data_IF_809276374852
#
_entry.id   IF_809276374852
#
_cell.length_a   1.000
_cell.length_b   1.000
_cell.length_c   1.000
_cell.angle_alpha   90.00
_cell.angle_beta   90.00
_cell.angle_gamma   90.00
#
_symmetry.space_group_name_H-M   'P 1'
#
loop_
_entity.id
_entity.type
_entity.pdbx_description
1 polymer ?
#
# COMPACT_ATOMS: atom_id res chain seq x y z
N UNK A 1 -49.65 64.58 5.00
CA UNK A 1 -48.62 64.53 4.50
C UNK A 1 -47.57 63.29 4.77
N UNK A 2 -47.51 63.38 6.05
CA UNK A 2 -46.40 62.10 6.56
C UNK A 2 -46.67 60.81 6.27
N UNK A 3 -48.03 60.20 6.14
CA UNK A 3 -48.68 58.82 6.02
C UNK A 3 -47.98 58.21 4.91
N UNK A 4 -48.10 59.00 3.72
CA UNK A 4 -47.84 58.37 2.57
C UNK A 4 -46.36 58.18 2.05
N UNK A 5 -45.24 59.08 2.68
CA UNK A 5 -44.22 59.16 2.43
C UNK A 5 -43.30 57.95 2.97
N UNK A 6 -44.46 57.62 4.91
CA UNK A 6 -43.71 56.64 5.68
C UNK A 6 -44.11 55.52 4.61
N UNK A 7 -45.25 54.98 3.86
CA UNK A 7 -45.45 54.32 3.00
C UNK A 7 -44.92 53.84 1.88
N UNK A 8 -44.23 54.66 1.38
CA UNK A 8 -43.21 54.75 -0.14
C UNK A 8 -42.15 54.14 0.85
N UNK A 9 -41.62 54.92 1.77
CA UNK A 9 -40.46 54.17 2.10
C UNK A 9 -40.21 53.06 3.08
N UNK A 10 -41.33 52.27 3.53
CA UNK A 10 -41.66 51.00 3.62
C UNK A 10 -41.30 50.82 2.58
N UNK A 11 -42.27 50.29 1.52
CA UNK A 11 -42.93 49.52 0.18
C UNK A 11 -41.29 49.25 -0.53
N UNK A 12 -40.34 50.80 -0.72
CA UNK A 12 -39.11 50.65 -1.00
C UNK A 12 -38.15 49.88 -0.31
N UNK A 13 -38.45 49.79 0.65
CA UNK A 13 -36.84 49.19 1.66
C UNK A 13 -37.44 47.47 1.61
N UNK A 14 -38.81 47.61 1.31
CA UNK A 14 -38.91 45.79 1.15
C UNK A 14 -38.55 45.28 0.01
N UNK A 15 -39.02 46.26 -1.45
CA UNK A 15 -38.95 46.10 -2.66
C UNK A 15 -37.21 45.65 -2.85
N UNK A 16 -36.62 46.66 -2.05
CA UNK A 16 -34.53 46.23 -2.03
C UNK A 16 -34.08 45.03 -1.70
N UNK A 17 -35.44 44.49 0.05
CA UNK A 17 -35.12 43.45 0.51
C UNK A 17 -35.28 42.13 -0.08
N UNK A 18 -36.03 41.96 -0.61
CA UNK A 18 -36.99 40.90 -1.64
C UNK A 18 -35.80 40.91 -3.34
N UNK A 19 -34.89 41.57 -3.53
CA UNK A 19 -34.23 41.96 -4.77
C UNK A 19 -32.60 41.17 -4.42
N UNK A 20 -32.67 41.46 -3.08
CA UNK A 20 -31.24 40.90 -2.46
C UNK A 20 -31.62 40.01 -2.61
N UNK A 21 -32.29 39.41 -1.57
CA UNK A 21 -32.61 37.90 -1.06
C UNK A 21 -32.65 37.02 -2.62
N UNK A 22 -32.75 37.47 -3.55
CA UNK A 22 -33.12 36.94 -4.41
C UNK A 22 -31.64 36.58 -5.20
N UNK A 23 -30.52 37.18 -5.36
CA UNK A 23 -29.35 37.82 -5.96
C UNK A 23 -28.66 36.85 -4.93
N UNK A 24 -28.69 36.79 -3.95
CA UNK A 24 -28.26 36.11 -2.56
C UNK A 24 -28.45 34.18 -3.09
N UNK A 25 -29.65 33.97 -3.00
CA UNK A 25 -30.49 32.95 -3.64
C UNK A 25 -29.62 32.00 -4.83
N UNK A 26 -29.47 33.27 -5.86
CA UNK A 26 -28.98 32.95 -7.26
C UNK A 26 -27.47 32.71 -6.92
N UNK A 27 -26.43 33.52 -6.31
CA UNK A 27 -25.83 33.57 -5.65
C UNK A 27 -25.04 31.53 -5.17
N UNK A 28 -25.80 31.63 -4.32
CA UNK A 28 -25.36 30.30 -3.39
C UNK A 28 -25.61 28.94 -4.35
N UNK A 29 -26.79 29.41 -5.21
CA UNK A 29 -27.34 28.11 -6.12
C UNK A 29 -26.32 28.37 -7.52
N UNK A 30 -25.46 29.73 -7.51
CA UNK A 30 -23.95 29.32 -8.80
C UNK A 30 -23.17 28.99 -8.27
N UNK A 31 -23.00 29.01 -6.50
CA UNK A 31 -21.69 28.46 -6.17
C UNK A 31 -21.76 26.70 -5.87
N UNK A 32 -22.92 26.19 -5.35
CA UNK A 32 -23.30 24.97 -5.49
C UNK A 32 -23.32 24.18 -6.77
N UNK A 33 -23.65 24.65 -7.93
CA UNK A 33 -23.52 24.39 -8.93
C UNK A 33 -22.78 24.09 -9.72
N UNK A 34 -21.33 25.35 -9.36
CA UNK A 34 -19.88 25.06 -9.82
C UNK A 34 -19.44 24.09 -8.98
N UNK A 35 -19.73 24.20 -7.61
CA UNK A 35 -19.04 23.47 -6.55
C UNK A 35 -19.21 21.80 -7.21
N UNK A 36 -20.42 21.32 -7.69
CA UNK A 36 -20.83 20.35 -8.24
C UNK A 36 -20.64 19.83 -9.13
N UNK A 37 -20.19 20.99 -10.50
CA UNK A 37 -19.17 20.63 -11.57
C UNK A 37 -17.52 20.63 -11.23
N UNK A 38 -17.19 21.12 -10.18
CA UNK A 38 -15.72 20.80 -9.78
C UNK A 38 -15.94 19.05 -9.57
N UNK A 39 -16.48 18.68 -8.34
CA UNK A 39 -16.89 17.29 -7.65
C UNK A 39 -16.72 16.72 -8.63
N UNK A 40 -17.00 16.54 -10.20
CA UNK A 40 -17.99 16.14 -11.14
C UNK A 40 -17.02 15.69 -12.24
N UNK A 41 -16.50 16.75 -12.16
CA UNK A 41 -15.54 16.88 -13.93
C UNK A 41 -14.04 16.37 -13.31
N UNK A 42 -13.80 16.31 -11.65
CA UNK A 42 -12.58 15.75 -11.52
C UNK A 42 -12.13 14.20 -11.00
N UNK A 43 -13.60 13.45 -11.42
CA UNK A 43 -12.82 12.04 -11.91
C UNK A 43 -11.70 11.98 -12.94
N UNK A 44 -10.76 11.91 -12.20
CA UNK A 44 -9.46 11.65 -13.26
C UNK A 44 -10.00 10.49 -13.60
N UNK A 45 -9.50 10.02 -14.63
CA UNK A 45 -10.18 9.00 -15.91
C UNK A 45 -9.83 7.98 -15.28
N UNK A 46 -9.79 7.10 -14.42
CA UNK A 46 -9.94 5.50 -13.83
C UNK A 46 -9.51 4.80 -14.99
N UNK A 47 -7.90 4.88 -15.44
CA UNK A 47 -7.33 3.60 -16.68
C UNK A 47 -7.15 2.41 -15.54
N UNK A 48 -8.12 2.24 -15.58
CA UNK A 48 -7.70 0.74 -15.11
C UNK A 48 -5.64 -0.34 -15.23
N UNK A 49 -5.53 -0.73 -14.62
CA UNK A 49 -4.19 -0.90 -14.91
C UNK A 49 -4.29 -2.61 -15.68
N UNK A 50 -3.50 -2.60 -17.10
CA UNK A 50 -3.92 -3.75 -17.46
C UNK A 50 -3.07 -4.95 -16.82
N UNK A 51 -3.20 -6.07 -16.55
CA UNK A 51 -2.97 -7.12 -16.03
C UNK A 51 -2.87 -7.05 -14.56
N UNK A 52 -3.92 -6.05 -14.10
CA UNK A 52 -4.33 -5.82 -12.38
C UNK A 52 -5.77 -5.77 -12.30
N UNK A 53 -6.02 -7.29 -13.12
CA UNK A 53 -7.62 -7.63 -12.89
C UNK A 53 -8.01 -7.67 -11.21
N UNK A 54 -8.98 -8.88 -10.53
CA UNK A 54 -9.07 -8.73 -9.85
C UNK A 54 -8.72 -9.86 -9.15
N UNK A 55 -9.40 -11.10 -10.41
CA UNK A 55 -8.47 -12.52 -10.06
C UNK A 55 -6.94 -12.65 -9.91
N UNK A 56 -6.35 -11.75 -10.84
CA UNK A 56 -5.02 -11.80 -11.14
C UNK A 56 -4.68 -11.10 -8.94
N UNK A 57 -5.24 -10.18 -8.41
CA UNK A 57 -4.59 -9.67 -7.23
C UNK A 57 -4.77 -10.56 -6.57
N UNK A 58 -6.08 -11.11 -6.18
CA UNK A 58 -5.78 -12.14 -5.61
C UNK A 58 -5.18 -13.50 -5.46
N UNK A 59 -4.99 -13.91 -6.97
CA UNK A 59 -3.87 -14.88 -7.09
C UNK A 59 -2.46 -14.37 -6.74
N UNK A 60 -2.29 -13.23 -6.87
CA UNK A 60 -0.70 -12.71 -6.72
C UNK A 60 -0.46 -12.64 -5.39
N UNK A 61 -1.49 -12.28 -4.57
CA UNK A 61 -1.71 -12.45 -3.05
C UNK A 61 -1.54 -13.49 -2.23
N UNK A 62 -2.47 -14.55 -2.76
CA UNK A 62 -2.46 -15.65 -2.24
C UNK A 62 -1.07 -16.54 -2.62
N UNK A 63 -0.90 -16.31 -3.48
CA UNK A 63 0.98 -16.93 -3.69
C UNK A 63 1.89 -16.74 -3.74
N UNK A 64 1.88 -15.26 -2.55
CA UNK A 64 2.92 -14.56 -2.86
C UNK A 64 3.65 -15.46 -1.26
N UNK A 65 4.83 -15.84 -1.10
CA UNK A 65 5.49 -16.89 0.08
C UNK A 65 5.43 -15.35 1.69
N UNK A 66 4.76 -16.31 2.19
CA UNK A 66 4.46 -15.27 3.47
C UNK A 66 5.94 -15.47 4.68
N UNK A 67 6.97 -16.87 4.06
CA UNK A 67 7.71 -16.81 5.37
C UNK A 67 8.53 -15.60 5.89
N UNK A 68 8.66 -15.64 6.45
CA UNK A 68 9.54 -14.65 7.48
C UNK A 68 10.83 -14.76 6.99
N UNK A 69 11.74 -14.18 6.58
CA UNK A 69 13.20 -14.29 5.80
C UNK A 69 14.10 -13.73 7.47
N UNK A 70 15.15 -14.30 7.47
CA UNK A 70 16.27 -14.09 8.54
C UNK A 70 15.68 -12.55 8.71
N UNK A 71 16.06 -11.63 9.58
CA UNK A 71 16.12 -10.58 9.88
C UNK A 71 17.19 -9.51 9.77
N UNK A 72 18.45 -10.65 9.60
CA UNK A 72 19.90 -10.05 9.11
C UNK A 72 20.06 -9.69 8.02
N UNK A 73 19.16 -9.67 6.98
CA UNK A 73 18.88 -9.40 5.91
C UNK A 73 19.31 -8.16 5.34
N UNK A 74 19.87 -7.32 4.28
CA UNK A 74 20.33 -5.86 3.72
C UNK A 74 19.03 -5.57 3.45
N UNK A 75 17.66 -5.44 3.79
CA UNK A 75 16.50 -4.80 3.38
C UNK A 75 15.96 -3.78 4.64
N UNK A 76 17.15 -2.93 5.09
CA UNK A 76 16.23 -1.58 5.76
C UNK A 76 15.44 -1.16 4.67
N UNK A 77 13.92 -1.36 4.93
CA UNK A 77 13.00 -1.11 4.48
C UNK A 77 13.15 0.22 5.50
N UNK A 78 12.07 1.23 5.21
CA UNK A 78 11.72 2.52 6.33
C UNK A 78 10.16 1.63 6.52
N UNK A 79 10.27 0.87 7.50
CA UNK A 79 8.76 0.29 7.88
C UNK A 79 8.34 1.39 9.25
N UNK A 80 7.25 1.76 9.07
CA UNK A 80 6.25 2.51 10.21
C UNK A 80 4.96 2.00 10.17
N UNK A 81 4.61 1.62 11.73
CA UNK A 81 3.25 1.63 12.22
C UNK A 81 2.63 2.61 12.30
N UNK A 82 1.82 3.27 11.73
CA UNK A 82 0.64 4.43 12.52
C UNK A 82 -0.19 4.06 13.26
N UNK A 83 -0.72 4.39 14.51
CA UNK A 83 -1.80 3.78 15.52
C UNK A 83 -2.47 4.83 15.95
N UNK A 84 -3.35 5.39 15.35
CA UNK A 84 -3.93 7.05 15.77
C UNK A 84 -3.65 8.35 15.92
N UNK A 85 -2.15 7.80 14.35
CA UNK A 85 -1.49 8.74 14.58
C UNK A 85 -0.14 9.07 15.09
N UNK A 86 -0.13 7.84 16.08
CA UNK A 86 0.98 7.53 17.22
C UNK A 86 2.03 6.62 16.02
N UNK A 87 3.67 7.50 15.37
CA UNK A 87 4.47 6.73 14.94
C UNK A 87 5.03 5.46 15.74
N UNK A 88 5.07 4.87 15.48
CA UNK A 88 5.71 3.43 15.79
C UNK A 88 6.83 3.30 15.05
N UNK A 89 8.22 3.23 15.18
CA UNK A 89 9.00 3.26 14.05
C UNK A 89 10.08 1.47 14.63
N UNK A 90 10.50 0.86 13.38
CA UNK A 90 11.42 -0.19 13.64
C UNK A 90 11.57 -0.24 14.59
N UNK A 91 13.01 0.62 15.31
CA UNK A 91 13.41 0.52 16.53
C UNK A 91 12.94 0.26 17.74
N UNK A 92 11.11 0.33 18.04
CA UNK A 92 10.45 0.39 18.89
C UNK A 92 10.27 -1.24 18.48
N UNK A 93 9.83 -1.74 17.71
CA UNK A 93 9.18 -3.06 17.38
C UNK A 93 10.22 -3.76 18.27
N UNK A 94 11.43 -3.70 17.32
CA UNK A 94 12.89 -4.59 17.77
C UNK A 94 13.32 -4.49 19.27
N UNK A 95 12.59 -3.43 19.87
CA UNK A 95 13.43 -3.72 20.70
C UNK A 95 11.94 -4.38 21.91
N UNK A 96 10.67 -4.26 21.47
CA UNK A 96 9.92 -5.23 22.24
C UNK A 96 10.10 -6.77 21.81
N UNK A 97 10.79 -7.14 20.36
CA UNK A 97 10.84 -8.29 19.89
C UNK A 97 11.77 -8.73 20.98
N UNK A 98 13.17 -8.45 20.99
CA UNK A 98 14.13 -8.69 21.78
C UNK A 98 13.96 -8.64 23.17
N UNK A 99 12.44 -8.02 24.34
CA UNK A 99 12.52 -8.51 24.94
C UNK A 99 11.64 -9.89 25.08
N UNK A 100 10.58 -9.22 24.49
CA UNK A 100 9.90 -11.08 24.36
C UNK A 100 10.71 -13.03 23.97
N UNK A 101 11.55 -12.20 23.26
CA UNK A 101 12.66 -13.30 22.78
C UNK A 101 13.37 -14.26 23.70
N UNK A 102 13.58 -13.42 24.86
CA UNK A 102 13.95 -13.35 26.10
C UNK A 102 13.03 -14.32 27.27
N UNK A 103 12.03 -13.94 26.91
CA UNK A 103 11.23 -14.88 27.99
C UNK A 103 10.74 -16.47 27.10
N UNK A 104 10.24 -16.53 25.37
CA UNK A 104 10.20 -17.12 24.54
C UNK A 104 9.05 -17.48 24.31
N UNK A 105 8.66 -18.91 24.08
CA UNK A 105 7.76 -19.39 24.08
C UNK A 105 6.72 -19.69 25.82
N UNK A 106 7.54 -19.39 26.51
CA UNK A 106 6.82 -18.99 27.88
C UNK A 106 6.04 -18.39 28.32
N UNK A 107 5.91 -17.00 27.31
CA UNK A 107 5.06 -15.76 27.21
C UNK A 107 3.54 -15.73 26.59
N UNK A 108 2.71 -15.70 27.15
CA UNK A 108 1.16 -16.21 26.68
C UNK A 108 1.08 -15.24 25.61
N UNK A 109 1.63 -14.48 25.11
CA UNK A 109 1.48 -13.91 24.03
C UNK A 109 2.10 -14.34 22.81
N UNK A 110 3.00 -15.18 22.99
CA UNK A 110 3.94 -15.59 22.10
C UNK A 110 3.69 -17.38 21.87
N UNK A 111 2.70 -17.58 23.20
CA UNK A 111 2.49 -19.34 22.96
C UNK A 111 1.07 -19.25 21.98
N UNK A 112 0.25 -17.75 22.19
CA UNK A 112 -0.99 -17.44 21.23
C UNK A 112 -0.85 -17.29 19.59
N UNK A 113 0.39 -16.60 19.47
CA UNK A 113 0.64 -16.69 18.11
C UNK A 113 1.46 -18.32 17.62
N UNK A 114 2.15 -18.85 18.53
CA UNK A 114 2.81 -19.73 18.24
C UNK A 114 1.53 -21.07 17.69
N UNK A 115 0.52 -21.30 18.48
CA UNK A 115 -0.69 -21.88 18.40
C UNK A 115 -1.68 -21.56 17.21
N UNK A 116 -1.86 -20.17 17.12
CA UNK A 116 -2.33 -19.39 15.65
C UNK A 116 -1.55 -19.99 14.89
N UNK A 117 0.39 -20.32 14.40
CA UNK A 117 1.03 -20.10 13.13
C UNK A 117 0.89 -22.05 13.03
N UNK A 118 0.40 -22.45 13.98
CA UNK A 118 0.48 -24.26 14.04
C UNK A 118 -0.66 -25.13 13.35
N UNK A 119 -2.01 -24.11 13.62
CA UNK A 119 -3.03 -24.32 13.39
C UNK A 119 -3.11 -23.74 11.68
N UNK A 120 -2.72 -23.03 11.40
CA UNK A 120 -2.94 -22.17 9.81
C UNK A 120 -1.71 -22.33 8.73
N UNK A 121 -0.88 -22.58 9.31
CA UNK A 121 0.58 -23.08 8.51
C UNK A 121 0.84 -24.07 8.16
N UNK A 122 1.03 -25.19 6.81
CA UNK A 122 1.44 -26.18 6.65
C UNK A 122 3.07 -26.48 6.56
N UNK A 123 3.58 -24.98 6.88
CA UNK A 123 5.47 -25.39 6.71
C UNK A 123 5.95 -25.17 7.97
N UNK A 124 6.65 -26.52 8.40
CA UNK A 124 7.27 -26.55 9.60
C UNK A 124 8.82 -25.65 10.07
N UNK A 125 8.49 -24.64 9.69
CA UNK A 125 9.66 -23.96 9.35
C UNK A 125 10.12 -23.23 10.64
N UNK A 126 11.68 -23.13 10.74
CA UNK A 126 11.94 -22.80 12.50
C UNK A 126 11.76 -21.61 11.94
N UNK A 127 11.79 -20.51 11.38
CA UNK A 127 10.96 -19.36 11.45
C UNK A 127 9.63 -19.11 12.22
N UNK A 128 8.92 -19.93 12.35
CA UNK A 128 7.91 -19.39 12.48
C UNK A 128 7.77 -19.17 14.49
N UNK A 129 8.66 -19.42 15.36
CA UNK A 129 9.16 -18.84 16.36
C UNK A 129 9.66 -17.36 16.21
N UNK A 130 10.66 -17.13 15.49
CA UNK A 130 11.06 -15.67 15.12
C UNK A 130 9.34 -15.11 14.80
N UNK A 131 8.57 -15.30 14.06
CA UNK A 131 7.27 -14.95 13.62
C UNK A 131 6.08 -14.64 14.16
N UNK A 132 6.32 -15.23 15.36
CA UNK A 132 5.39 -15.80 16.68
C UNK A 132 5.72 -14.26 17.65
N UNK A 133 7.11 -14.13 17.64
CA UNK A 133 7.65 -13.56 18.89
C UNK A 133 7.32 -12.03 18.04
N UNK A 134 7.53 -11.61 16.77
CA UNK A 134 6.93 -10.35 16.39
C UNK A 134 5.59 -10.24 16.64
N UNK A 135 5.01 -11.31 16.21
CA UNK A 135 2.80 -11.15 16.08
C UNK A 135 3.02 -10.86 17.26
N UNK A 136 3.73 -11.31 18.69
CA UNK A 136 3.09 -10.93 19.91
C UNK A 136 3.82 -9.43 20.26
N UNK A 137 4.69 -9.05 19.64
CA UNK A 137 5.58 -7.66 19.49
C UNK A 137 4.42 -6.78 19.05
N UNK A 138 3.95 -6.67 17.69
CA UNK A 138 3.10 -5.59 17.13
C UNK A 138 1.76 -6.12 18.29
N UNK A 139 1.24 -6.97 18.41
CA UNK A 139 0.16 -7.09 19.61
C UNK A 139 0.29 -6.63 20.96
N UNK A 140 1.66 -6.95 21.25
CA UNK A 140 2.14 -6.08 22.50
C UNK A 140 1.60 -4.32 22.57
N UNK A 141 2.50 -3.90 21.44
CA UNK A 141 2.12 -2.63 20.91
C UNK A 141 1.11 -2.01 20.83
N UNK A 142 0.03 -2.76 20.58
CA UNK A 142 -1.61 -2.64 19.92
C UNK A 142 -2.05 -2.34 21.12
N UNK A 143 -2.21 -3.51 22.43
CA UNK A 143 -3.10 -3.74 23.36
C UNK A 143 -2.38 -1.98 24.15
N UNK A 144 -1.19 -1.80 24.54
CA UNK A 144 -1.07 -0.31 24.91
C UNK A 144 -1.57 0.69 24.50
N UNK A 145 -1.68 0.73 23.35
CA UNK A 145 -2.95 1.73 22.99
C UNK A 145 -4.44 1.86 23.02
N UNK A 146 -4.91 0.21 23.13
CA UNK A 146 -6.51 0.11 23.20
C UNK A 146 -6.54 -1.78 23.62
N UNK A 147 -6.41 -2.04 24.69
CA UNK A 147 -6.95 -3.20 25.33
C UNK A 147 -8.19 -3.93 24.36
N UNK A 148 -8.89 -2.66 24.34
CA UNK A 148 -10.33 -3.50 24.37
C UNK A 148 -11.11 -3.17 22.62
N UNK A 149 -9.72 -2.79 21.89
CA UNK A 149 -9.89 -2.48 19.85
C UNK A 149 -8.64 -3.36 19.70
N UNK A 150 -7.85 -4.69 19.70
CA UNK A 150 -6.93 -5.12 19.21
C UNK A 150 -7.02 -5.87 18.43
N UNK A 151 -6.25 -5.80 16.91
CA UNK A 151 -7.13 -6.77 15.78
C UNK A 151 -6.78 -8.30 16.20
N UNK A 152 -7.82 -8.85 15.23
CA UNK A 152 -7.15 -10.50 15.56
C UNK A 152 -5.74 -10.88 15.05
N UNK A 153 -5.96 -12.03 15.60
CA UNK A 153 -4.20 -12.80 15.12
C UNK A 153 -4.02 -12.61 14.00
N UNK A 154 -4.97 -13.00 13.37
CA UNK A 154 -5.00 -13.18 11.85
C UNK A 154 -4.53 -11.92 11.00
N UNK A 155 -5.05 -10.68 11.47
CA UNK A 155 -4.93 -9.57 10.85
C UNK A 155 -3.47 -8.78 11.54
N UNK A 156 -3.12 -9.45 12.23
CA UNK A 156 -2.13 -9.09 12.69
C UNK A 156 -0.80 -10.07 12.24
N UNK A 157 -0.87 -11.26 11.76
CA UNK A 157 0.30 -11.94 10.83
C UNK A 157 0.04 -11.36 9.61
N UNK A 158 -0.97 -10.76 9.15
CA UNK A 158 -0.92 -10.13 7.85
C UNK A 158 -0.21 -9.04 7.29
N UNK A 159 -0.67 -8.08 8.75
CA UNK A 159 0.31 -6.56 8.89
C UNK A 159 1.99 -7.77 8.71
N UNK A 160 2.11 -8.12 9.26
CA UNK A 160 3.80 -8.68 9.17
C UNK A 160 4.18 -8.95 7.74
N UNK A 161 3.12 -9.15 7.17
CA UNK A 161 3.43 -10.12 5.81
C UNK A 161 3.75 -8.58 4.79
N UNK A 162 3.02 -7.53 4.90
CA UNK A 162 3.43 -5.99 4.35
C UNK A 162 4.55 -5.81 4.41
N UNK A 163 4.99 -5.75 6.08
CA UNK A 163 6.00 -4.72 6.55
C UNK A 163 7.43 -5.86 6.54
N UNK A 164 7.75 -6.93 6.46
CA UNK A 164 8.64 -8.03 6.78
C UNK A 164 8.86 -8.75 5.68
N UNK A 165 8.00 -9.19 4.82
CA UNK A 165 8.39 -10.36 3.81
C UNK A 165 8.44 -9.74 2.56
N UNK A 166 9.54 -10.24 1.72
CA UNK A 166 9.98 -9.54 0.50
C UNK A 166 9.13 -10.36 -0.65
N UNK A 167 8.40 -11.08 -0.28
CA UNK A 167 7.59 -11.29 -1.75
C UNK A 167 6.28 -10.52 -1.99
N UNK A 168 5.82 -9.87 -0.63
CA UNK A 168 4.52 -8.90 -0.45
C UNK A 168 5.43 -7.41 -1.12
N UNK A 169 6.75 -7.44 -0.88
CA UNK A 169 7.41 -5.97 -1.14
C UNK A 169 7.10 -6.02 -2.82
N UNK A 170 7.98 -7.05 -3.51
CA UNK A 170 7.74 -7.27 -4.81
C UNK A 170 6.73 -8.02 -5.12
N UNK A 171 5.51 -7.76 -4.66
CA UNK A 171 4.41 -8.09 -5.08
C UNK A 171 3.66 -6.36 -5.25
N UNK A 172 3.86 -5.65 -4.50
CA UNK A 172 3.46 -4.13 -4.56
C UNK A 172 4.72 -3.41 -5.35
N UNK A 173 5.92 -3.44 -5.56
CA UNK A 173 6.42 -3.06 -6.55
C UNK A 173 6.19 -3.13 -7.85
N UNK A 174 5.93 -4.59 -8.47
CA UNK A 174 5.25 -5.34 -9.68
C UNK A 174 4.07 -4.63 -10.15
N UNK A 175 3.16 -4.58 -8.67
CA UNK A 175 1.83 -3.96 -9.32
C UNK A 175 2.17 -2.08 -9.63
N UNK A 176 3.01 -1.67 -9.00
CA UNK A 176 3.33 -0.34 -9.09
C UNK A 176 3.96 -0.29 -10.90
N UNK A 177 4.81 -1.30 -11.24
CA UNK A 177 4.77 -1.36 -12.73
C UNK A 177 4.19 -1.30 -13.53
N UNK A 178 2.89 -2.23 -13.08
CA UNK A 178 2.12 -2.09 -13.75
C UNK A 178 1.29 -0.69 -14.49
N UNK A 179 1.36 -0.12 -13.30
CA UNK A 179 0.67 0.87 -13.09
C UNK A 179 1.27 2.12 -14.11
N UNK A 180 2.33 1.91 -14.87
CA UNK A 180 3.44 2.37 -15.39
C UNK A 180 2.73 2.99 -17.11
N UNK A 181 2.44 4.42 -17.25
CA UNK A 181 1.96 4.38 -19.08
C UNK A 181 3.05 3.82 -19.98
N UNK A 182 2.61 3.45 -21.25
CA UNK A 182 3.52 2.78 -22.01
C UNK A 182 4.53 1.91 -21.46
N UNK A 183 4.24 1.18 -20.40
CA UNK A 183 5.32 0.16 -19.78
C UNK A 183 6.10 -0.57 -20.96
N UNK A 184 5.52 -1.30 -22.26
CA UNK A 184 6.43 -1.20 -22.97
C UNK A 184 7.22 -1.16 -24.01
N UNK A 185 7.46 0.15 -23.65
CA UNK A 185 8.51 1.20 -24.30
C UNK A 185 10.30 1.37 -23.40
N UNK A 186 9.82 0.71 -21.67
CA UNK A 186 10.08 0.96 -20.69
C UNK A 186 10.83 -0.33 -19.52
N UNK A 187 12.04 -0.44 -19.45
CA UNK A 187 12.24 -1.01 -18.46
C UNK A 187 12.50 -0.30 -17.15
N UNK A 188 12.45 -1.24 -16.00
CA UNK A 188 12.30 -0.75 -14.82
C UNK A 188 13.15 -0.98 -13.83
N UNK A 189 14.10 -0.29 -12.93
CA UNK A 189 15.14 -0.71 -12.04
C UNK A 189 14.52 0.30 -10.98
N UNK A 190 14.90 -0.32 -9.84
CA UNK A 190 14.71 0.33 -7.77
C UNK A 190 16.11 0.99 -8.05
N UNK A 191 15.85 2.21 -7.53
CA UNK A 191 16.71 3.13 -7.07
C UNK A 191 17.64 2.46 -6.18
N UNK A 192 19.00 2.27 -5.43
CA UNK A 192 19.42 2.01 -4.00
C UNK A 192 19.10 2.85 -2.68
N UNK A 193 17.55 3.81 -2.85
CA UNK A 193 16.68 4.11 -2.18
C UNK A 193 15.85 3.02 -1.64
N UNK A 194 15.79 2.30 0.02
CA UNK A 194 14.94 1.57 0.50
C UNK A 194 13.33 1.95 -0.09
N UNK A 195 12.59 1.39 -0.24
CA UNK A 195 11.12 1.45 -0.35
C UNK A 195 10.88 1.54 1.40
N UNK A 196 9.77 2.51 1.75
CA UNK A 196 8.67 3.29 2.34
C UNK A 196 7.41 2.24 2.67
N UNK A 197 7.14 1.27 3.59
CA UNK A 197 6.05 1.06 3.98
C UNK A 197 5.48 1.11 4.86
N UNK A 198 4.18 2.13 5.40
CA UNK A 198 3.22 2.60 6.64
C UNK A 198 1.91 1.92 6.58
N UNK A 199 2.43 0.99 7.95
CA UNK A 199 0.82 0.70 7.81
C UNK A 199 -0.27 1.61 9.18
N UNK A 200 -1.28 1.66 8.34
CA UNK A 200 -2.27 2.94 9.26
C UNK A 200 -3.25 2.18 10.49
N UNK A 201 -3.44 1.76 11.03
CA UNK A 201 -4.39 0.77 12.27
C UNK A 201 -4.95 2.37 12.98
N UNK A 202 -6.60 2.42 13.03
CA UNK A 202 -6.91 2.88 13.87
C UNK A 202 -7.95 2.10 14.96
N UNK A 203 -7.86 2.43 16.27
CA UNK A 203 -8.61 1.82 16.97
C UNK A 203 -10.41 1.33 16.98
N UNK A 204 -10.59 3.23 16.57
CA UNK A 204 -12.30 3.09 16.36
C UNK A 204 -12.70 1.69 14.99
N UNK A 205 -12.12 0.93 14.33
CA UNK A 205 -11.55 0.27 13.27
C UNK A 205 -10.96 -0.85 13.66
N UNK A 206 -11.18 -2.08 14.37
CA UNK A 206 -10.14 -2.73 14.52
C UNK A 206 -9.93 -3.85 14.15
N UNK A 207 -10.79 -4.04 12.90
CA UNK A 207 -10.99 -4.95 11.68
C UNK A 207 -10.27 -4.67 10.28
N UNK A 208 -10.04 -3.47 10.45
CA UNK A 208 -9.04 -2.63 9.19
C UNK A 208 -7.76 -1.89 9.23
N UNK A 209 -6.60 -2.37 8.40
CA UNK A 209 -5.61 -1.15 8.23
C UNK A 209 -5.77 -0.80 6.78
N UNK A 210 -4.73 0.24 6.70
CA UNK A 210 -4.47 0.70 5.22
C UNK A 210 -2.48 0.49 5.12
N UNK A 211 -2.31 0.59 3.74
CA UNK A 211 -0.93 0.33 3.67
C UNK A 211 -0.94 1.72 2.78
N UNK A 212 0.52 2.51 3.08
CA UNK A 212 0.82 3.22 2.29
C UNK A 212 2.18 2.78 2.11
N UNK A 213 2.58 2.34 0.47
CA UNK A 213 4.06 1.99 0.14
C UNK A 213 4.59 3.12 -0.62
N UNK A 214 5.70 2.96 -0.85
CA UNK A 214 6.55 4.20 -1.30
C UNK A 214 7.96 3.67 -2.25
N UNK A 215 8.11 3.77 -3.40
CA UNK A 215 9.14 2.75 -4.04
C UNK A 215 9.63 4.17 -4.96
N UNK A 216 11.15 3.90 -5.07
CA UNK A 216 11.76 4.89 -5.53
C UNK A 216 12.34 4.37 -7.06
N UNK A 217 12.26 4.91 -8.29
CA UNK A 217 12.96 4.08 -9.41
C UNK A 217 13.20 5.02 -10.20
N UNK A 218 13.77 4.41 -11.05
CA UNK A 218 13.91 4.69 -12.58
C UNK A 218 13.64 4.20 -13.55
N UNK A 219 13.32 5.14 -14.99
CA UNK A 219 12.74 4.02 -16.14
C UNK A 219 13.83 4.17 -17.03
N UNK A 220 14.46 2.89 -17.35
CA UNK A 220 15.26 2.91 -19.07
C UNK A 220 14.49 2.41 -19.88
N UNK A 221 14.62 2.95 -21.31
CA UNK A 221 14.27 2.85 -22.72
C UNK A 221 14.43 1.42 -23.29
N UNK A 222 13.66 0.84 -23.42
CA UNK A 222 13.95 -1.17 -23.07
C UNK A 222 14.62 -1.18 -24.59
N UNK A 223 15.04 -0.15 -25.27
CA UNK A 223 15.79 -1.09 -26.61
C UNK A 223 16.96 -0.93 -26.70
N UNK A 224 17.70 0.52 -25.76
CA UNK A 224 19.30 0.52 -24.94
C UNK A 224 19.42 0.67 -23.81
N UNK A 225 18.79 0.62 -23.19
CA UNK A 225 18.35 0.95 -21.83
C UNK A 225 19.27 2.23 -21.30
N UNK A 226 18.84 3.09 -21.97
CA UNK A 226 19.24 4.75 -21.65
C UNK A 226 18.73 5.14 -20.64
N UNK A 227 19.17 5.65 -19.83
CA UNK A 227 17.93 6.37 -18.66
C UNK A 227 17.23 7.29 -19.46
N UNK A 228 15.90 6.96 -19.45
CA UNK A 228 14.70 8.17 -19.30
C UNK A 228 14.35 8.80 -18.23
N UNK A 229 14.38 8.68 -16.70
CA UNK A 229 13.78 9.13 -16.07
C UNK A 229 14.12 8.74 -14.48
N UNK A 230 13.72 9.08 -13.37
CA UNK A 230 13.07 8.50 -12.09
C UNK A 230 11.46 8.94 -11.86
N UNK A 231 11.27 8.16 -11.33
CA UNK A 231 9.83 8.57 -10.30
C UNK A 231 9.81 7.77 -9.48
N UNK A 232 8.66 8.26 -8.83
CA UNK A 232 8.11 7.35 -7.59
C UNK A 232 6.44 7.10 -7.56
N UNK A 233 7.00 5.93 -7.42
CA UNK A 233 5.77 4.64 -7.24
C UNK A 233 4.84 4.87 -5.85
N UNK A 234 3.70 5.35 -5.60
CA UNK A 234 2.85 5.39 -4.20
C UNK A 234 2.06 4.49 -4.52
N UNK A 235 1.41 3.87 -3.54
CA UNK A 235 0.86 2.82 -3.29
C UNK A 235 -0.37 3.04 -2.25
N UNK A 236 -1.39 2.95 -2.30
CA UNK A 236 -2.39 3.03 -1.04
C UNK A 236 -3.62 2.00 -1.03
N UNK A 237 -3.83 0.93 -0.39
CA UNK A 237 -4.23 -0.10 -0.45
C UNK A 237 -5.17 -0.04 1.00
N UNK A 238 -6.43 -0.11 1.19
CA UNK A 238 -7.70 -0.33 2.38
C UNK A 238 -7.63 -2.06 2.57
N UNK A 239 -7.19 -2.53 3.57
CA UNK A 239 -7.84 -3.98 4.11
C UNK A 239 -8.74 -4.32 5.19
N UNK A 240 -9.65 -4.85 4.45
CA UNK A 240 -10.97 -5.06 6.10
C UNK A 240 -10.73 -6.36 5.88
N UNK A 241 -10.99 -7.06 7.04
CA UNK A 241 -11.61 -8.12 7.75
C UNK A 241 -13.08 -8.71 7.16
N UNK A 242 -13.43 -9.75 6.87
CA UNK A 242 -14.77 -9.62 6.58
C UNK A 242 -15.23 -10.12 8.09
N UNK A 243 -16.35 -9.58 8.23
CA UNK A 243 -17.11 -10.06 9.67
C UNK A 243 -17.89 -11.51 9.45
N UNK A 244 -18.18 -11.81 8.38
CA UNK A 244 -18.63 -12.87 7.84
C UNK A 244 -18.04 -14.59 8.22
N UNK A 245 -16.74 -14.57 7.40
CA UNK A 245 -15.98 -15.25 7.36
C UNK A 245 -14.46 -14.27 7.67
N UNK A 246 -13.55 -14.41 8.85
CA UNK A 246 -12.70 -13.54 9.27
C UNK A 246 -11.75 -14.14 8.40
N UNK A 247 -11.55 -15.11 7.81
CA UNK A 247 -10.14 -15.86 7.05
C UNK A 247 -10.11 -14.63 5.76
N UNK A 248 -11.19 -14.07 5.47
CA UNK A 248 -11.14 -13.28 4.12
C UNK A 248 -10.92 -12.24 4.56
N UNK A 249 -10.36 -11.46 3.72
CA UNK A 249 -9.56 -9.98 3.94
C UNK A 249 -10.19 -9.63 2.30
N UNK A 250 -11.00 -8.06 2.71
CA UNK A 250 -11.66 -7.51 1.69
C UNK A 250 -10.23 -6.38 1.24
N UNK A 251 -9.49 -6.01 -0.38
CA UNK A 251 -8.81 -5.03 -0.53
C UNK A 251 -9.60 -4.01 -1.26
N UNK A 252 -9.74 -2.97 -0.65
CA UNK A 252 -10.36 -1.92 -1.50
C UNK A 252 -9.42 -0.86 -1.57
N UNK A 253 -10.16 0.35 -2.10
CA UNK A 253 -9.38 2.16 -2.04
C UNK A 253 -7.97 1.75 -2.49
N UNK A 254 -8.27 0.77 -3.53
CA UNK A 254 -6.29 0.65 -3.68
C UNK A 254 -6.12 2.06 -5.28
N UNK A 255 -5.20 2.83 -4.78
CA UNK A 255 -4.74 3.47 -6.00
C UNK A 255 -3.21 3.27 -5.65
N UNK A 256 -2.68 3.63 -7.37
CA UNK A 256 -1.38 3.68 -7.73
C UNK A 256 -0.86 5.08 -8.35
N UNK A 257 -0.11 5.59 -7.99
CA UNK A 257 0.07 6.64 -8.47
C UNK A 257 1.76 7.25 -8.56
N UNK A 258 1.78 7.39 -9.78
CA UNK A 258 3.35 7.61 -10.74
C UNK A 258 3.05 9.02 -10.92
N UNK A 259 4.82 9.49 -9.64
CA UNK A 259 5.43 10.83 -9.84
C UNK A 259 6.03 11.03 -10.65
N UNK A 260 6.12 11.50 -11.46
CA UNK A 260 7.46 11.41 -12.71
C UNK A 260 8.44 13.00 -12.38
N UNK A 261 9.39 12.56 -12.37
CA UNK A 261 10.49 13.73 -11.88
C UNK A 261 11.34 13.92 -13.75
N UNK A 262 10.97 14.58 -14.30
CA UNK A 262 11.91 15.53 -15.46
C UNK A 262 13.33 15.74 -15.18
N UNK A 263 14.53 15.08 -14.86
CA UNK A 263 15.46 15.24 -14.83
C UNK A 263 15.67 15.65 -16.51
N UNK A 264 15.92 17.16 -16.55
CA UNK A 264 16.68 17.87 -17.30
C UNK A 264 18.00 17.85 -16.75
N UNK A 265 18.91 16.72 -17.50
CA UNK A 265 20.37 16.85 -17.70
C UNK A 265 20.93 17.40 -16.04
N UNK A 266 21.13 16.21 -15.20
CA UNK A 266 22.49 16.25 -14.24
C UNK A 266 23.10 14.69 -14.19
N UNK A 267 24.02 14.70 -14.43
CA UNK A 267 25.06 13.45 -14.40
C UNK A 267 24.60 13.27 -13.02
N UNK A 268 24.37 12.03 -12.94
CA UNK A 268 24.58 11.48 -11.49
C UNK A 268 26.01 11.11 -11.54
N UNK A 269 26.83 11.47 -10.16
CA UNK A 269 28.49 10.75 -9.90
C UNK A 269 27.73 9.34 -10.19
N UNK A 270 28.64 8.89 -10.70
CA UNK A 270 29.39 7.37 -10.92
C UNK A 270 30.27 7.28 -9.52
N UNK A 271 29.81 6.95 -8.39
CA UNK A 271 30.80 6.93 -7.20
C UNK A 271 31.22 5.61 -7.32
N UNK A 272 32.75 5.92 -8.01
CA UNK A 272 33.55 4.54 -7.90
C UNK A 272 33.68 3.63 -6.87
N UNK A 273 33.32 2.40 -6.48
CA UNK A 273 33.51 1.66 -5.20
C UNK A 273 34.64 1.45 -4.64
N UNK A 274 35.25 2.24 -4.08
CA UNK A 274 36.56 2.27 -3.38
C UNK A 274 36.55 1.42 -2.02
N UNK A 275 37.07 0.14 -2.72
CA UNK A 275 36.94 -0.94 -1.37
C UNK A 275 38.21 -0.23 -0.45
N UNK A 276 37.80 0.05 1.14
CA UNK A 276 38.71 -0.35 2.51
C UNK A 276 38.30 -0.84 2.98
N UNK A 277 38.79 -2.29 3.17
CA UNK A 277 38.60 -3.13 4.38
C UNK A 277 38.87 -2.50 5.67
N UNK A 278 37.85 -2.66 6.56
CA UNK A 278 38.04 -2.17 7.90
C UNK A 278 38.25 -2.84 8.80
N UNK A 279 39.43 -3.61 9.03
CA UNK A 279 39.73 -4.30 10.13
C UNK A 279 38.74 -3.94 11.14
N UNK A 280 38.08 -4.46 12.12
CA UNK A 280 37.67 -4.18 13.17
C UNK A 280 38.37 -4.53 14.79
N UNK A 281 39.03 -4.12 15.16
CA UNK A 281 39.09 -4.20 16.92
C UNK A 281 38.03 -3.87 17.88
N UNK A 282 38.47 -4.56 18.79
CA UNK A 282 37.29 -4.53 19.33
C UNK A 282 37.88 -3.65 21.21
N UNK A 283 36.91 -2.17 21.32
CA UNK A 283 36.89 -1.67 22.41
C UNK A 283 35.56 -1.72 23.10
N UNK A 284 35.74 -2.31 24.28
CA UNK A 284 34.94 -2.42 25.69
C UNK A 284 34.50 -0.35 25.82
N UNK A 285 33.11 -0.78 26.28
CA UNK A 285 32.31 0.66 26.55
C UNK A 285 32.90 1.30 27.49
N UNK A 286 32.47 1.80 28.55
CA UNK A 286 31.17 3.24 28.04
C UNK A 286 31.55 4.24 28.04
N UNK A 287 30.65 5.36 27.29
CA UNK A 287 30.02 6.91 27.99
C UNK A 287 30.80 7.41 26.46
N UNK A 288 29.85 8.10 26.51
CA UNK A 288 28.71 9.52 25.89
C UNK A 288 28.99 9.58 24.45
N UNK A 289 27.06 10.29 24.32
CA UNK A 289 25.97 10.05 23.50
C UNK A 289 27.02 11.37 22.73
N UNK A 290 27.11 11.00 20.75
CA UNK A 290 27.55 12.15 20.11
C UNK A 290 26.21 12.31 19.27
N UNK A 291 25.37 13.71 19.98
CA UNK A 291 24.71 14.06 18.62
C UNK A 291 25.02 14.17 17.88
N UNK A 292 23.73 13.19 17.19
CA UNK A 292 23.75 12.98 15.61
C UNK A 292 23.99 14.47 14.99
N UNK A 293 24.77 14.75 13.85
CA UNK A 293 24.64 15.86 12.85
C UNK A 293 23.11 15.71 12.15
N UNK A 294 22.66 17.07 12.57
CA UNK A 294 21.49 17.59 11.66
C UNK A 294 21.90 17.37 9.98
N UNK A 295 21.42 16.44 9.17
CA UNK A 295 21.00 16.16 7.69
C UNK A 295 20.11 17.28 7.55
N UNK A 296 21.03 18.68 7.43
CA UNK A 296 20.13 19.87 7.04
C UNK A 296 21.05 20.50 6.03
N UNK A 297 20.95 20.03 5.21
CA UNK A 297 21.55 20.32 3.57
C UNK A 297 21.26 19.77 2.32
N UNK A 298 20.04 19.64 1.96
CA UNK A 298 19.50 19.68 0.64
C UNK A 298 19.27 21.19 0.62
N UNK A 299 20.16 21.66 -0.65
CA UNK A 299 20.36 22.61 -1.12
C UNK A 299 18.66 22.21 -2.25
N UNK A 300 17.61 22.96 -1.86
CA UNK A 300 16.46 23.16 -2.73
C UNK A 300 16.97 24.11 -4.04
N UNK A 301 17.99 24.08 -4.91
CA UNK A 301 17.71 24.99 -5.84
C UNK A 301 16.57 24.80 -6.58
N UNK A 302 15.45 25.72 -6.39
CA UNK A 302 14.09 25.77 -6.96
C UNK A 302 14.68 25.99 -8.65
N UNK A 303 14.49 24.89 -9.42
CA UNK A 303 14.23 24.48 -10.61
C UNK A 303 12.74 23.88 -10.83
N UNK A 304 12.01 24.50 -11.30
CA UNK A 304 10.39 24.47 -11.30
C UNK A 304 10.29 22.76 -11.93
N UNK A 305 9.98 22.15 -11.26
CA UNK A 305 9.78 20.58 -11.30
C UNK A 305 8.59 20.19 -11.92
N UNK A 306 8.33 20.53 -13.28
CA UNK A 306 7.20 19.97 -13.48
C UNK A 306 6.83 18.50 -13.45
N UNK A 307 5.78 18.73 -12.52
CA UNK A 307 5.78 17.07 -11.24
C UNK A 307 4.28 16.87 -12.42
N UNK A 308 3.76 15.33 -13.33
CA UNK A 308 3.15 15.15 -13.37
C UNK A 308 2.68 13.74 -12.79
N UNK A 309 1.77 13.73 -12.51
CA UNK A 309 0.93 12.55 -11.17
C UNK A 309 0.01 12.02 -12.28
N UNK A 310 0.26 10.79 -12.50
CA UNK A 310 -0.92 10.18 -12.75
C UNK A 310 -1.22 8.67 -12.00
N UNK A 311 -2.56 9.27 -11.62
CA UNK A 311 -2.85 8.00 -10.69
C UNK A 311 -4.10 6.84 -11.19
N UNK A 312 -3.89 5.59 -10.78
CA UNK A 312 -5.12 4.67 -11.33
C UNK A 312 -5.62 3.45 -10.31
N UNK A 313 -6.67 3.06 -10.49
CA UNK A 313 -7.29 2.38 -9.48
C UNK A 313 -7.44 0.98 -9.65
N UNK A 314 -7.06 0.63 -8.90
CA UNK A 314 -7.14 -0.98 -8.60
C UNK A 314 -8.91 -1.55 -8.10
N UNK A 315 -9.18 -2.53 -8.97
CA UNK A 315 -10.44 -3.32 -8.50
C UNK A 315 -10.15 -3.55 -6.96
N UNK A 316 -11.54 -3.79 -6.40
CA UNK A 316 -11.50 -4.45 -5.04
C UNK A 316 -11.50 -6.16 -5.24
N UNK A 317 -10.76 -6.84 -4.20
CA UNK A 317 -10.28 -7.88 -4.55
C UNK A 317 -10.39 -8.77 -2.83
N UNK A 318 -10.85 -10.34 -2.62
CA UNK A 318 -10.51 -10.52 -1.80
C UNK A 318 -9.16 -11.58 -2.07
N UNK A 319 -8.28 -11.87 -0.44
CA UNK A 319 -7.62 -12.74 -0.29
C UNK A 319 -7.62 -13.46 0.71
N UNK A 320 -6.91 -14.78 1.11
CA UNK A 320 -7.07 -15.63 2.31
C UNK A 320 -6.08 -14.93 3.25
N UNK A 321 -6.51 -14.89 4.80
CA UNK A 321 -5.74 -14.30 5.79
C UNK A 321 -4.14 -15.28 5.81
N UNK A 322 -4.60 -16.78 5.55
CA UNK A 322 -3.33 -17.64 5.32
C UNK A 322 -2.58 -17.62 4.01
N UNK A 323 -1.88 -16.68 3.22
CA UNK A 323 -1.72 -16.82 1.82
C UNK A 323 -0.18 -17.38 2.08
N UNK A 324 -0.19 -18.57 2.24
CA UNK A 324 0.93 -19.62 1.75
C UNK A 324 0.23 -21.03 1.64
N UNK A 325 0.24 -22.07 0.46
CA UNK A 325 0.24 -23.10 0.13
C UNK A 325 -1.20 -23.40 0.56
N UNK A 326 -2.06 -23.35 1.61
CA UNK A 326 -3.36 -24.15 1.23
C UNK A 326 -4.50 -23.89 0.35
N UNK A 327 -3.70 -23.62 -1.00
CA UNK A 327 -4.77 -23.96 -2.07
C UNK A 327 -4.78 -25.01 -2.99
N UNK A 328 -3.88 -26.18 -2.37
CA UNK A 328 -3.62 -27.62 -3.45
C UNK A 328 -5.07 -28.43 -3.21
N UNK A 329 -5.65 -28.76 -2.09
CA UNK A 329 -6.60 -29.28 -1.69
C UNK A 329 -7.60 -28.75 -1.27
N UNK A 330 -8.44 -27.84 -1.42
CA UNK A 330 -9.50 -27.43 -1.13
C UNK A 330 -10.00 -26.21 -2.20
N UNK A 331 -10.10 -26.24 -3.63
CA UNK A 331 -11.25 -25.95 -4.29
C UNK A 331 -12.12 -26.75 -4.58
N UNK A 332 -13.37 -25.92 -4.42
CA UNK A 332 -14.71 -26.76 -4.57
C UNK A 332 -14.64 -26.66 -6.14
N UNK A 333 -14.43 -28.01 -6.72
CA UNK A 333 -14.64 -27.76 -8.18
C UNK A 333 -15.89 -27.21 -8.82
N UNK A 334 -16.00 -26.06 -9.27
CA UNK A 334 -16.87 -25.07 -9.69
C UNK A 334 -17.21 -26.11 -10.70
N UNK A 335 -18.95 -26.42 -10.60
CA UNK A 335 -19.32 -27.62 -11.87
C UNK A 335 -19.28 -26.73 -13.18
N UNK A 336 -19.07 -27.58 -14.03
CA UNK A 336 -18.97 -26.98 -15.10
C UNK A 336 -20.63 -27.17 -15.75
N UNK A 337 -21.16 -25.62 -16.12
CA UNK A 337 -22.77 -25.49 -16.53
C UNK A 337 -22.48 -24.94 -18.23
N UNK A 338 -21.99 -26.03 -19.31
CA UNK A 338 -22.59 -25.77 -20.35
C UNK A 338 -22.82 -24.25 -20.99
N UNK A 339 -21.51 -24.62 -21.89
CA UNK A 339 -21.57 -24.10 -23.36
C UNK A 339 -22.01 -24.44 -24.49
N UNK A 340 -23.32 -24.49 -25.29
CA UNK A 340 -23.33 -24.69 -26.04
C UNK A 340 -22.38 -25.79 -27.02
N UNK A 341 -22.90 -26.84 -27.77
CA UNK A 341 -22.36 -27.05 -29.09
C UNK A 341 -22.78 -26.13 -29.96
N UNK A 342 -21.36 -26.24 -30.91
CA UNK A 342 -21.37 -25.33 -32.18
C UNK A 342 -20.70 -26.83 -33.08
N UNK A 343 -21.57 -27.27 -33.67
CA UNK A 343 -20.74 -28.42 -34.67
C UNK A 343 -20.36 -27.77 -35.87
N UNK A 344 -19.10 -28.03 -36.11
CA UNK A 344 -18.75 -27.58 -37.68
C UNK A 344 -18.70 -29.12 -38.49
N UNK A 345 -19.26 -29.79 -39.17
CA UNK A 345 -18.81 -30.51 -39.61
C UNK A 345 -17.47 -30.63 -40.98
N UNK A 346 -16.97 -31.61 -40.69
CA UNK A 346 -15.87 -31.68 -41.82
C UNK A 346 -15.05 -32.75 -42.17
N UNK A 347 -15.44 -33.72 -42.47
CA UNK A 347 -15.76 -34.84 -43.86
C UNK A 347 -14.17 -35.16 -44.15
N UNK A 348 -13.76 -36.17 -43.56
CA UNK A 348 -12.59 -36.75 -44.08
C UNK A 348 -13.29 -37.70 -45.30
N UNK A 349 -12.17 -37.84 -46.11
CA UNK A 349 -12.27 -39.19 -47.12
C UNK A 349 -11.32 -40.21 -46.49
N UNK A 350 -11.78 -40.92 -46.18
CA UNK A 350 -10.28 -42.04 -46.68
C UNK A 350 -10.53 -42.72 -48.24
N UNK A 351 -9.52 -43.21 -48.91
CA UNK A 351 -9.82 -43.68 -50.03
C UNK A 351 -8.55 -44.13 -50.72
N UNK A 352 -7.88 -45.43 -50.67
CA UNK A 352 -7.04 -46.15 -50.73
C UNK A 352 -6.53 -46.34 -52.19
N UNK A 353 -5.36 -46.74 -52.88
CA UNK A 353 -4.92 -47.61 -53.34
C UNK A 353 -4.64 -46.39 -54.70
N UNK A 354 -3.09 -46.43 -55.08
CA UNK A 354 -2.34 -47.76 -55.24
C UNK A 354 -0.47 -47.43 -54.78
#
# INVERSE_FOLDING_TARGET
>A
MGNLEISILVATALGMFMTASILIAIMIKCILSKRSAYTINNEIPTTTIPNLSEDNLSEMFNSADTKLQEINSPYNHKVILNIDGTIITAPVIKSKYEALKKDGENHPLVKKHIEYLQKNRTDNSPDNINRAILGASIESILLKHDPDNTPDTGLIHHMINHMYTKSYMHLLSHMINQGIPNKEKYTVENLSLSPQITLHYTTNSPQQFSIDAKFYKKLLTAQNNTFHSTFTGDMRLLVSQSTDDPKLLDYSEGKVSYIHYNTLNEQIPNTQRSNTEMRYTPITEPEEIPSIPSISNITVLNTEQQETSNTSVLPNFTVYTHSAEQMHDNIPKLDTITTATILYNRDTPLHSMT
#
